data_IF_299077640691
#
_entry.id   IF_299077640691
#
_cell.length_a   1.000
_cell.length_b   1.000
_cell.length_c   1.000
_cell.angle_alpha   90.00
_cell.angle_beta   90.00
_cell.angle_gamma   90.00
#
_symmetry.space_group_name_H-M   'P 1'
#
loop_
_entity.id
_entity.type
_entity.pdbx_description
1 polymer ?
#
# COMPACT_ATOMS: atom_id res chain seq x y z
N UNK A 1 13.96 6.33 -3.81
CA UNK A 1 15.31 6.66 -3.58
C UNK A 1 16.63 6.18 -4.55
N UNK A 2 16.73 4.82 -4.21
CA UNK A 2 17.75 4.09 -4.26
C UNK A 2 18.38 4.45 -5.77
N UNK A 3 17.89 5.16 -6.67
CA UNK A 3 17.90 5.63 -8.20
C UNK A 3 19.07 6.71 -7.84
N UNK A 4 18.96 7.73 -7.03
CA UNK A 4 19.47 8.92 -6.22
C UNK A 4 20.46 8.66 -5.47
N UNK A 5 20.72 7.42 -4.78
CA UNK A 5 21.73 6.99 -4.30
C UNK A 5 23.11 6.38 -5.04
N UNK A 6 22.24 6.36 -6.67
CA UNK A 6 23.26 5.16 -7.80
C UNK A 6 23.40 6.81 -8.62
N UNK A 7 23.03 8.08 -8.47
CA UNK A 7 23.42 9.30 -9.20
C UNK A 7 22.10 9.79 -10.02
N UNK A 8 20.90 8.86 -10.28
CA UNK A 8 19.92 9.67 -11.03
C UNK A 8 18.50 10.16 -10.12
N UNK A 9 19.29 11.75 -10.13
CA UNK A 9 18.10 12.69 -9.23
C UNK A 9 16.75 13.09 -9.96
N UNK A 10 16.49 12.51 -11.18
CA UNK A 10 15.12 12.80 -11.54
C UNK A 10 14.21 12.31 -11.33
N UNK A 11 14.20 10.79 -11.63
CA UNK A 11 13.49 10.10 -10.83
C UNK A 11 12.74 10.02 -9.77
N UNK A 12 13.27 10.15 -8.29
CA UNK A 12 12.98 10.59 -7.35
C UNK A 12 11.97 11.43 -7.26
N UNK A 13 12.41 12.82 -7.93
CA UNK A 13 11.57 14.14 -7.88
C UNK A 13 9.99 13.88 -8.65
N UNK A 14 10.40 13.11 -9.98
CA UNK A 14 8.61 12.30 -9.91
C UNK A 14 7.91 11.52 -9.15
N UNK A 15 8.80 10.54 -8.63
CA UNK A 15 7.73 9.55 -7.76
C UNK A 15 7.20 10.67 -6.47
N UNK A 16 8.05 11.73 -6.37
CA UNK A 16 7.52 12.39 -5.15
C UNK A 16 6.26 13.22 -5.43
N UNK A 17 6.22 14.03 -6.81
CA UNK A 17 5.14 14.38 -7.31
C UNK A 17 4.02 13.36 -6.76
N UNK A 18 3.84 12.66 -7.43
CA UNK A 18 2.53 11.28 -7.47
C UNK A 18 2.38 10.78 -5.71
N UNK A 19 3.95 11.06 -5.19
CA UNK A 19 3.47 10.50 -3.48
C UNK A 19 3.05 11.97 -2.30
N UNK A 20 2.98 12.98 -3.46
CA UNK A 20 2.23 14.40 -2.68
C UNK A 20 0.84 13.96 -2.87
N UNK A 21 0.26 13.74 -3.85
CA UNK A 21 -1.17 12.94 -4.88
C UNK A 21 -2.02 12.45 -3.01
N UNK A 22 -0.96 11.40 -2.92
CA UNK A 22 -1.03 10.23 -1.94
C UNK A 22 -1.24 10.83 -0.70
N UNK A 23 -0.59 11.75 -0.20
CA UNK A 23 -0.72 12.59 1.06
C UNK A 23 -1.64 13.29 1.16
N UNK A 24 -2.07 13.83 -0.03
CA UNK A 24 -3.27 14.51 0.27
C UNK A 24 -4.26 13.59 0.42
N UNK A 25 -4.49 12.53 0.11
CA UNK A 25 -5.44 11.59 0.02
C UNK A 25 -5.44 11.16 1.81
N UNK A 26 -4.43 11.05 2.11
CA UNK A 26 -4.12 11.09 3.77
C UNK A 26 -4.32 11.98 4.67
N UNK A 27 -4.28 13.32 3.80
CA UNK A 27 -4.67 14.13 4.81
C UNK A 27 -6.50 14.04 4.78
N UNK A 28 -7.25 14.11 3.32
CA UNK A 28 -8.64 14.14 3.48
C UNK A 28 -9.56 13.27 4.22
N UNK A 29 -8.73 11.70 4.32
CA UNK A 29 -9.42 10.64 5.33
C UNK A 29 -8.67 11.05 7.01
N UNK A 30 -7.90 11.40 7.01
CA UNK A 30 -7.34 11.26 8.69
C UNK A 30 -7.11 12.72 9.42
N UNK A 31 -6.82 13.56 8.09
CA UNK A 31 -6.79 14.90 8.52
C UNK A 31 -4.76 15.43 9.11
N UNK A 32 -4.00 14.24 8.63
CA UNK A 32 -2.27 14.30 8.34
C UNK A 32 -2.33 13.87 7.34
N UNK A 33 -1.03 14.47 7.09
CA UNK A 33 -0.53 13.67 5.45
C UNK A 33 0.45 12.51 6.19
N UNK A 34 0.97 12.27 7.50
CA UNK A 34 1.66 10.96 7.22
C UNK A 34 1.32 10.23 8.59
N UNK A 35 1.30 10.87 9.83
CA UNK A 35 0.89 10.18 10.71
C UNK A 35 -0.82 10.42 11.18
N UNK A 36 -1.53 9.67 10.25
CA UNK A 36 -3.05 9.06 10.30
C UNK A 36 -3.83 8.81 11.58
N UNK A 37 -3.39 8.17 12.05
CA UNK A 37 -4.17 7.15 13.37
C UNK A 37 -5.49 6.63 13.33
N UNK A 38 -5.33 6.82 11.97
CA UNK A 38 -6.65 6.33 10.92
C UNK A 38 -7.28 4.79 11.04
N UNK A 39 -6.43 3.61 11.22
CA UNK A 39 -6.39 2.13 11.25
C UNK A 39 -6.10 2.21 12.79
N UNK A 40 -7.24 1.58 13.05
CA UNK A 40 -7.40 1.11 15.15
C UNK A 40 -8.00 -0.02 15.40
N UNK A 41 -7.99 -0.55 16.27
CA UNK A 41 -8.28 -1.82 16.75
C UNK A 41 -9.92 -1.83 16.62
N UNK A 42 -10.85 -2.83 15.79
CA UNK A 42 -12.00 -2.36 15.89
C UNK A 42 -12.29 -1.84 14.44
N UNK A 43 -11.14 -1.69 13.53
CA UNK A 43 -11.52 -1.20 12.31
C UNK A 43 -10.78 -0.01 12.32
N UNK A 44 -11.90 1.24 11.58
CA UNK A 44 -11.34 2.90 11.44
C UNK A 44 -11.85 3.30 11.86
N UNK A 45 -10.93 4.75 11.91
CA UNK A 45 -11.74 5.84 13.21
C UNK A 45 -12.91 6.25 12.37
N UNK A 46 -12.40 6.80 10.94
CA UNK A 46 -13.85 7.81 10.37
C UNK A 46 -13.73 6.88 8.61
N UNK A 47 -15.41 7.48 8.20
CA UNK A 47 -15.21 6.79 7.18
C UNK A 47 -15.10 8.00 5.61
N UNK A 48 -14.76 7.27 4.59
CA UNK A 48 -13.72 8.07 3.87
C UNK A 48 -14.81 8.80 2.81
N UNK A 49 -15.17 10.17 2.71
CA UNK A 49 -15.63 11.15 1.71
C UNK A 49 -15.79 10.62 0.43
N UNK A 50 -17.09 10.54 0.15
CA UNK A 50 -17.37 10.10 -1.23
C UNK A 50 -16.87 10.67 -2.54
N UNK A 51 -16.42 12.13 -2.73
CA UNK A 51 -15.42 12.79 -3.37
C UNK A 51 -13.72 12.18 -3.54
N UNK A 52 -13.39 11.56 -2.13
CA UNK A 52 -12.42 11.09 -1.96
C UNK A 52 -12.05 10.07 -3.20
N UNK A 53 -12.89 8.44 -3.63
CA UNK A 53 -13.34 7.58 -3.94
C UNK A 53 -12.86 8.19 -5.38
N UNK A 54 -13.48 9.26 -5.64
CA UNK A 54 -13.20 9.46 -7.30
C UNK A 54 -12.12 10.14 -7.46
N UNK A 55 -11.65 11.12 -6.48
CA UNK A 55 -10.25 11.31 -6.88
C UNK A 55 -9.09 10.02 -6.96
N UNK A 56 -9.31 9.16 -5.94
CA UNK A 56 -8.72 8.03 -6.22
C UNK A 56 -8.53 6.96 -7.38
N UNK A 57 -9.88 7.26 -7.64
CA UNK A 57 -10.05 6.61 -9.15
C UNK A 57 -9.20 7.25 -10.29
N UNK A 58 -9.69 8.67 -10.32
CA UNK A 58 -8.76 9.03 -11.37
C UNK A 58 -7.20 9.38 -11.20
N UNK A 59 -6.60 8.62 -9.98
CA UNK A 59 -5.28 8.81 -9.94
C UNK A 59 -4.51 7.32 -10.48
N UNK A 60 -4.77 6.75 -10.86
CA UNK A 60 -4.67 5.12 -10.77
C UNK A 60 -4.51 5.45 -12.13
N UNK A 61 -5.24 5.78 -13.60
CA UNK A 61 -4.41 5.93 -14.80
C UNK A 61 -3.09 6.66 -15.01
N UNK A 62 -3.40 8.03 -15.00
CA UNK A 62 -2.10 8.79 -14.62
C UNK A 62 -0.67 8.21 -13.79
N UNK A 63 -0.99 7.39 -12.17
CA UNK A 63 -0.07 7.21 -12.15
C UNK A 63 0.90 5.92 -12.89
N UNK A 64 -0.27 4.94 -13.42
CA UNK A 64 0.80 3.75 -14.39
C UNK A 64 1.37 4.46 -15.26
N UNK A 65 0.66 5.17 -16.13
CA UNK A 65 1.70 6.25 -17.06
C UNK A 65 3.18 6.87 -16.29
N UNK A 66 3.38 7.21 -15.23
CA UNK A 66 4.56 7.80 -14.43
C UNK A 66 5.26 6.18 -14.18
N UNK A 67 5.16 5.32 -14.07
CA UNK A 67 5.43 3.96 -13.45
C UNK A 67 5.99 3.87 -15.18
N UNK A 68 5.55 4.36 -16.20
CA UNK A 68 6.22 3.49 -17.46
C UNK A 68 7.00 4.23 -17.83
N UNK A 69 6.63 6.38 -17.74
CA UNK A 69 7.92 6.82 -17.56
C UNK A 69 9.23 6.96 -16.78
N UNK A 70 9.13 6.39 -15.73
CA UNK A 70 10.31 6.06 -14.72
C UNK A 70 10.47 4.68 -15.62
N UNK A 71 10.33 3.59 -16.15
CA UNK A 71 10.70 2.54 -16.47
C UNK A 71 11.41 2.98 -17.92
N UNK A 72 10.93 3.39 -18.52
CA UNK A 72 11.62 4.23 -20.05
C UNK A 72 12.90 4.96 -19.77
N UNK A 73 13.43 5.60 -18.48
CA UNK A 73 14.48 6.37 -17.97
C UNK A 73 15.13 5.06 -17.79
N UNK A 74 14.85 4.18 -16.61
CA UNK A 74 16.16 3.09 -15.57
C UNK A 74 15.95 1.80 -16.13
N UNK A 75 14.92 1.49 -16.49
CA UNK A 75 14.82 -0.21 -16.59
C UNK A 75 16.03 -0.53 -17.71
N UNK A 76 15.77 -0.06 -18.79
CA UNK A 76 17.05 -0.60 -20.10
C UNK A 76 18.12 0.84 -20.29
N UNK A 77 17.92 1.70 -19.14
CA UNK A 77 19.83 2.74 -19.11
C UNK A 77 20.76 1.75 -18.85
N UNK A 78 22.04 1.61 -19.74
CA UNK A 78 23.16 1.14 -19.46
C UNK A 78 23.82 0.86 -17.89
N UNK A 79 23.42 2.29 -17.67
CA UNK A 79 24.53 2.71 -16.34
C UNK A 79 23.62 2.02 -15.07
N UNK A 80 22.18 2.01 -15.09
CA UNK A 80 21.43 1.79 -14.39
C UNK A 80 21.97 -0.07 -14.27
N UNK A 81 21.94 -0.53 -15.54
CA UNK A 81 21.76 -2.27 -15.53
C UNK A 81 23.44 -2.55 -15.19
N UNK A 82 24.29 -1.68 -15.22
CA UNK A 82 25.73 -2.15 -14.86
C UNK A 82 25.84 -1.72 -13.49
N UNK A 83 24.87 -1.25 -12.54
CA UNK A 83 25.10 -0.87 -11.35
C UNK A 83 24.37 -1.71 -10.12
N UNK A 84 23.19 -2.48 -10.94
CA UNK A 84 22.22 -3.35 -10.48
C UNK A 84 22.48 -4.84 -10.64
N UNK A 85 22.97 -5.13 -11.78
CA UNK A 85 22.71 -6.47 -12.51
C UNK A 85 24.14 -7.03 -11.57
N UNK A 86 24.07 -8.31 -11.47
CA UNK A 86 25.09 -9.35 -10.68
C UNK A 86 25.55 -8.63 -9.23
N UNK A 87 25.24 -7.67 -8.78
CA UNK A 87 25.15 -7.09 -7.46
C UNK A 87 24.37 -7.19 -6.33
N UNK A 88 24.87 -7.81 -5.08
CA UNK A 88 24.22 -7.90 -4.45
C UNK A 88 23.32 -9.48 -4.44
N UNK A 89 24.10 -10.11 -5.22
CA UNK A 89 23.06 -11.84 -5.95
C UNK A 89 23.16 -12.92 -4.72
N UNK A 90 21.85 -13.06 -4.24
CA UNK A 90 21.22 -14.18 -2.66
C UNK A 90 20.53 -15.48 -3.51
N UNK A 91 21.17 -15.83 -3.04
CA UNK A 91 20.58 -17.56 -2.90
C UNK A 91 19.58 -17.71 -2.37
N UNK A 92 18.53 -18.61 -2.98
CA UNK A 92 17.61 -18.64 -2.03
C UNK A 92 17.66 -19.03 -0.59
N UNK A 93 18.16 -19.82 -0.51
CA UNK A 93 18.74 -20.74 0.53
C UNK A 93 19.36 -20.22 1.33
N UNK A 94 19.77 -18.85 1.60
CA UNK A 94 20.77 -18.04 1.71
C UNK A 94 19.74 -17.41 2.57
N UNK A 95 18.86 -16.65 1.86
CA UNK A 95 17.47 -15.75 1.69
C UNK A 95 16.79 -16.47 3.14
N UNK A 96 16.36 -17.49 3.39
CA UNK A 96 16.03 -18.20 4.02
C UNK A 96 16.81 -18.22 5.39
N UNK A 97 17.75 -18.73 5.12
CA UNK A 97 19.10 -18.81 6.53
C UNK A 97 18.88 -18.00 7.37
N UNK A 98 19.28 -16.23 6.50
CA UNK A 98 18.76 -15.17 7.16
C UNK A 98 17.86 -14.70 7.13
N UNK A 99 16.74 -15.40 6.91
CA UNK A 99 14.99 -14.92 7.41
C UNK A 99 14.65 -13.25 6.81
N UNK A 100 14.95 -13.29 5.64
CA UNK A 100 14.68 -12.47 4.23
C UNK A 100 13.20 -12.53 4.55
N UNK A 101 12.91 -11.18 3.90
CA UNK A 101 11.64 -11.32 3.50
C UNK A 101 10.70 -10.34 2.01
N UNK A 102 9.65 -10.49 1.60
CA UNK A 102 9.46 -9.63 0.53
C UNK A 102 10.38 -9.41 -0.77
N UNK A 103 10.39 -8.05 -1.34
CA UNK A 103 10.94 -8.39 -2.16
C UNK A 103 12.63 -9.01 -2.12
N UNK A 104 13.08 -9.21 -1.41
CA UNK A 104 14.30 -10.07 -1.24
C UNK A 104 14.16 -11.14 -1.71
N UNK A 105 12.77 -11.92 -0.89
CA UNK A 105 12.99 -13.66 -0.97
C UNK A 105 12.40 -13.51 -2.53
N UNK A 106 11.46 -12.78 -3.06
CA UNK A 106 10.57 -12.53 -4.62
C UNK A 106 11.64 -12.36 -5.60
N UNK A 107 12.71 -11.64 -5.39
CA UNK A 107 13.74 -11.33 -6.40
C UNK A 107 14.85 -12.59 -6.44
N UNK A 108 14.55 -13.54 -5.36
CA UNK A 108 16.32 -14.83 -5.41
C UNK A 108 15.23 -15.75 -5.77
N UNK A 109 13.78 -15.72 -6.53
CA UNK A 109 13.18 -16.85 -7.24
C UNK A 109 11.95 -17.64 -6.33
N UNK A 110 11.91 -17.06 -5.27
CA UNK A 110 10.32 -17.43 -4.15
C UNK A 110 9.44 -17.04 -4.25
N UNK A 111 8.14 -17.38 -5.18
CA UNK A 111 6.61 -17.08 -5.11
C UNK A 111 6.27 -16.93 -3.66
N UNK A 112 6.90 -16.46 -2.45
CA UNK A 112 6.58 -16.12 -1.27
C UNK A 112 5.77 -14.65 -1.15
N UNK A 113 4.28 -14.55 -0.95
CA UNK A 113 3.83 -13.36 -0.13
C UNK A 113 2.77 -13.94 0.87
N UNK A 114 2.88 -12.87 1.92
CA UNK A 114 1.92 -13.34 3.14
C UNK A 114 0.55 -12.73 2.36
N UNK A 115 0.26 -12.17 1.55
CA UNK A 115 -1.15 -11.32 1.01
C UNK A 115 -2.07 -12.85 0.64
N UNK A 116 -0.99 -13.82 0.13
CA UNK A 116 -1.85 -15.04 -0.67
C UNK A 116 -1.72 -16.25 -0.16
N UNK A 117 -0.11 -15.87 0.63
CA UNK A 117 -0.36 -17.91 1.93
C UNK A 117 -0.70 -17.20 2.90
N UNK A 118 -0.86 -16.43 3.63
CA UNK A 118 -1.73 -16.21 5.37
C UNK A 118 -2.81 -14.96 4.68
N UNK A 119 -3.68 -14.99 4.20
CA UNK A 119 -4.41 -14.08 3.84
C UNK A 119 -5.17 -13.42 4.85
N UNK A 120 -4.89 -11.96 4.98
CA UNK A 120 -5.09 -11.21 6.03
C UNK A 120 -6.65 -10.15 5.03
N UNK A 121 -7.48 -9.50 6.28
CA UNK A 121 -8.86 -8.80 5.69
C UNK A 121 -9.09 -8.94 4.62
N UNK A 122 -9.19 -8.05 3.36
CA UNK A 122 -9.88 -8.44 2.30
C UNK A 122 -8.92 -8.94 1.14
N UNK A 123 -7.71 -9.19 1.05
CA UNK A 123 -6.86 -9.95 -0.08
C UNK A 123 -7.39 -10.81 -0.28
N UNK A 124 -8.07 -12.01 0.37
CA UNK A 124 -8.66 -13.65 -0.30
C UNK A 124 -9.43 -13.43 -1.75
N UNK A 125 -10.16 -11.79 -1.44
CA UNK A 125 -10.84 -11.77 -2.23
C UNK A 125 -10.53 -10.83 -3.50
N UNK A 126 -9.34 -10.54 -3.94
CA UNK A 126 -8.83 -9.32 -4.33
C UNK A 126 -7.62 -10.32 -5.73
N UNK A 127 -7.57 -10.28 -7.01
CA UNK A 127 -7.21 -10.52 -8.13
C UNK A 127 -5.90 -10.14 -8.13
N UNK A 128 -4.53 -10.41 -8.35
CA UNK A 128 -3.65 -9.68 -8.13
C UNK A 128 -2.37 -10.78 -8.77
N UNK A 129 -1.03 -10.68 -8.98
CA UNK A 129 -0.24 -11.43 -9.56
C UNK A 129 1.48 -11.20 -8.61
N UNK A 130 1.88 -12.04 -8.29
CA UNK A 130 3.27 -12.07 -7.66
C UNK A 130 4.54 -12.30 -8.44
N UNK A 131 5.08 -10.74 -8.33
CA UNK A 131 6.11 -10.94 -9.43
C UNK A 131 7.55 -11.03 -8.34
N UNK A 132 8.25 -12.35 -9.54
CA UNK A 132 9.29 -13.34 -9.03
C UNK A 132 10.58 -12.82 -10.19
N UNK A 133 11.40 -12.75 -9.57
CA UNK A 133 12.91 -12.58 -10.16
C UNK A 133 14.02 -13.94 -10.10
N UNK A 134 14.67 -14.05 -10.81
CA UNK A 134 15.34 -15.16 -11.45
C UNK A 134 16.49 -15.31 -10.67
N UNK A 135 17.58 -14.24 -10.45
CA UNK A 135 18.97 -14.09 -10.38
C UNK A 135 19.25 -13.52 -8.86
N UNK A 136 18.15 -12.95 -8.60
CA UNK A 136 18.60 -12.25 -6.83
C UNK A 136 19.45 -11.30 -6.85
N UNK A 137 19.78 -10.49 -7.88
CA UNK A 137 20.24 -9.68 -7.91
C UNK A 137 19.66 -8.43 -7.35
N UNK A 138 20.27 -7.05 -7.46
CA UNK A 138 19.32 -5.81 -7.49
C UNK A 138 18.71 -5.38 -8.46
N UNK A 139 19.07 -5.71 -9.50
CA UNK A 139 18.40 -5.36 -10.35
C UNK A 139 16.55 -5.70 -10.33
N UNK A 140 16.65 -7.50 -10.32
CA UNK A 140 15.53 -8.15 -10.32
C UNK A 140 14.90 -7.79 -9.24
N UNK A 141 15.22 -7.54 -7.88
CA UNK A 141 14.73 -6.60 -6.81
C UNK A 141 14.22 -5.22 -7.25
N UNK A 142 14.54 -4.41 -8.26
CA UNK A 142 13.76 -3.06 -8.50
C UNK A 142 12.84 -3.40 -9.56
N UNK A 143 12.80 -5.02 -10.33
CA UNK A 143 11.43 -4.80 -11.81
C UNK A 143 10.84 -5.39 -10.71
N UNK A 144 10.54 -6.58 -9.69
CA UNK A 144 9.66 -6.94 -8.78
C UNK A 144 8.75 -5.24 -8.07
N UNK A 145 9.42 -4.53 -7.65
CA UNK A 145 8.84 -3.69 -6.77
C UNK A 145 8.29 -2.45 -8.35
N UNK A 146 9.00 -2.37 -9.10
CA UNK A 146 8.29 -1.43 -10.83
C UNK A 146 6.98 -2.67 -10.74
N UNK A 147 6.88 -3.85 -11.02
CA UNK A 147 5.86 -4.64 -10.97
C UNK A 147 4.75 -4.11 -9.72
N UNK A 148 4.82 -4.77 -8.65
CA UNK A 148 4.58 -4.41 -7.12
C UNK A 148 3.78 -2.93 -7.58
N UNK A 149 4.39 -2.00 -7.55
CA UNK A 149 3.34 -0.67 -7.89
C UNK A 149 2.19 -0.80 -9.08
N UNK A 150 2.16 -1.66 -10.25
CA UNK A 150 1.50 -2.08 -11.17
C UNK A 150 -0.24 -3.01 -10.55
N UNK A 151 0.33 -4.12 -9.65
CA UNK A 151 -0.13 -4.64 -9.48
C UNK A 151 -1.08 -4.21 -8.36
N UNK A 152 -0.32 -2.88 -7.27
CA UNK A 152 -1.12 -2.41 -6.26
C UNK A 152 -2.40 -1.33 -7.06
N UNK A 153 -1.55 -0.87 -8.05
CA UNK A 153 -3.01 -0.27 -8.49
C UNK A 153 -3.93 -0.80 -9.44
N UNK A 154 -3.72 -2.41 -9.71
CA UNK A 154 -4.90 -3.38 -10.05
C UNK A 154 -5.88 -3.61 -8.89
N UNK A 155 -5.27 -3.68 -7.35
CA UNK A 155 -5.87 -3.61 -6.60
C UNK A 155 -6.54 -2.39 -5.58
N UNK A 156 -6.04 -1.56 -6.25
CA UNK A 156 -6.99 -0.11 -5.68
C UNK A 156 -7.89 -0.28 -6.29
N UNK A 157 -7.85 -0.30 -7.82
CA UNK A 157 -9.22 -0.50 -8.64
C UNK A 157 -10.31 -1.61 -8.23
N UNK A 158 -10.00 -2.49 -7.79
CA UNK A 158 -10.49 -3.55 -7.02
C UNK A 158 -11.70 -3.23 -5.73
N UNK A 159 -11.05 -2.51 -5.30
CA UNK A 159 -11.04 -2.05 -3.71
C UNK A 159 -12.15 -1.34 -3.98
N UNK A 160 -12.29 0.31 -5.40
CA UNK A 160 -12.94 0.95 -5.39
C UNK A 160 -14.09 0.61 -6.19
N UNK A 161 -14.34 -0.58 -6.74
CA UNK A 161 -15.04 -1.28 -6.98
C UNK A 161 -16.12 -1.84 -6.51
N UNK A 162 -15.59 -2.33 -5.35
CA UNK A 162 -16.52 -3.26 -4.47
C UNK A 162 -17.23 -2.09 -3.30
N UNK A 163 -16.08 -0.99 -3.14
CA UNK A 163 -16.59 -0.25 -2.02
C UNK A 163 -18.11 1.24 -2.53
N UNK A 164 -18.10 0.85 -3.90
CA UNK A 164 -19.29 1.15 -4.63
C UNK A 164 -20.37 0.38 -4.81
N UNK A 165 -19.83 -0.58 -5.01
CA UNK A 165 -21.18 -1.55 -4.94
C UNK A 165 -21.77 -1.71 -3.45
N UNK A 166 -23.52 -2.65 -3.77
CA UNK A 166 -24.30 -1.99 -3.04
C UNK A 166 -24.07 -2.76 -1.34
N UNK A 167 -23.02 -4.10 -1.65
CA UNK A 167 -22.10 -4.60 -0.53
C UNK A 167 -21.26 -3.81 0.12
N UNK A 168 -20.27 -2.68 -0.44
CA UNK A 168 -19.68 -2.00 0.02
C UNK A 168 -19.97 -1.07 1.20
N UNK A 169 -21.37 -0.77 1.30
CA UNK A 169 -22.15 0.07 2.00
C UNK A 169 -21.83 -0.29 3.75
N UNK A 170 -21.11 -0.08 4.54
CA UNK A 170 -21.25 -0.92 5.67
C UNK A 170 -20.54 0.17 7.25
N UNK A 171 -20.38 -0.31 8.32
CA UNK A 171 -20.02 0.04 9.34
C UNK A 171 -18.89 0.06 9.11
N UNK A 172 -17.88 1.30 9.58
CA UNK A 172 -16.12 1.23 9.15
C UNK A 172 -15.72 0.95 10.35
N UNK A 173 -16.46 0.56 11.45
CA UNK A 173 -15.69 0.13 12.85
C UNK A 173 -16.75 -1.19 13.14
N UNK A 174 -16.51 -2.05 13.94
CA UNK A 174 -17.24 -2.52 14.78
C UNK A 174 -17.80 -2.25 15.97
N UNK A 175 -19.47 -3.05 15.71
CA UNK A 175 -20.76 -2.09 16.67
C UNK A 175 -20.26 -2.59 18.27
N UNK A 176 -19.04 -3.02 18.68
CA UNK A 176 -19.06 -3.45 19.92
C UNK A 176 -17.85 -2.09 20.65
N UNK A 177 -19.38 -1.74 21.70
CA UNK A 177 -19.03 -0.02 21.66
C UNK A 177 -18.29 -0.64 23.33
N UNK A 178 -17.46 -1.44 23.75
CA UNK A 178 -16.65 -1.73 24.50
C UNK A 178 -14.68 -1.87 23.78
N UNK A 179 -15.07 -2.03 22.68
CA UNK A 179 -13.22 -1.67 21.90
C UNK A 179 -13.66 -0.35 20.99
N UNK A 180 -14.47 -0.09 20.84
CA UNK A 180 -14.65 1.23 19.24
C UNK A 180 -15.43 2.09 20.24
N UNK A 181 -14.68 3.35 19.93
CA UNK A 181 -15.79 4.34 20.49
C UNK A 181 -17.40 4.62 20.07
N UNK A 182 -18.67 5.08 20.60
CA UNK A 182 -19.36 5.10 20.54
C UNK A 182 -19.35 6.86 18.92
N UNK A 183 -20.32 6.62 18.16
CA UNK A 183 -20.67 7.57 17.31
C UNK A 183 -21.08 8.83 18.37
N UNK A 184 -20.62 10.29 17.91
CA UNK A 184 -21.09 11.81 18.72
C UNK A 184 -22.23 11.91 19.14
N UNK A 185 -23.29 11.45 17.98
CA UNK A 185 -24.54 11.78 17.98
C UNK A 185 -25.43 10.80 19.05
N UNK A 186 -24.77 9.54 19.32
CA UNK A 186 -25.19 8.80 20.25
C UNK A 186 -24.83 8.98 21.36
N UNK A 187 -23.77 9.04 21.38
CA UNK A 187 -22.85 9.59 22.78
C UNK A 187 -23.82 10.69 23.74
N UNK A 188 -24.21 11.71 22.56
CA UNK A 188 -24.52 12.87 23.51
C UNK A 188 -26.05 13.04 23.89
N UNK A 189 -26.88 11.66 23.95
CA UNK A 189 -28.27 11.12 23.96
C UNK A 189 -28.27 9.93 24.93
N UNK A 190 -27.11 9.08 24.79
CA UNK A 190 -27.04 7.77 25.58
C UNK A 190 -26.28 7.79 26.66
N UNK A 191 -27.05 7.23 27.77
CA UNK A 191 -25.79 7.08 29.05
C UNK A 191 -25.26 6.16 28.89
N UNK A 192 -25.85 5.08 28.54
CA UNK A 192 -24.64 3.77 28.04
C UNK A 192 -23.12 4.08 27.08
N UNK A 193 -23.71 5.14 25.82
CA UNK A 193 -22.32 5.20 25.17
C UNK A 193 -21.77 6.39 25.91
N UNK A 194 -22.06 7.68 26.66
CA UNK A 194 -21.15 8.17 27.64
C UNK A 194 -20.11 7.35 28.35
N UNK A 195 -20.73 6.36 29.31
CA UNK A 195 -19.69 5.40 30.27
C UNK A 195 -18.93 4.64 29.29
N UNK A 196 -19.01 4.28 28.32
CA UNK A 196 -18.46 3.52 26.83
C UNK A 196 -17.62 4.49 26.67
N UNK A 197 -17.79 5.63 25.81
CA UNK A 197 -16.68 7.22 25.66
C UNK A 197 -15.93 7.15 26.90
N UNK A 198 -16.29 7.93 27.77
CA UNK A 198 -15.40 7.85 29.07
C UNK A 198 -14.01 6.91 29.83
N UNK A 199 -15.11 5.65 29.82
CA UNK A 199 -13.90 4.73 30.04
C UNK A 199 -12.94 4.39 28.88
N UNK A 200 -13.26 4.32 27.68
CA UNK A 200 -12.31 4.25 26.55
C UNK A 200 -11.51 5.34 26.49
N UNK A 201 -11.30 6.29 27.10
CA UNK A 201 -10.81 7.26 26.75
C UNK A 201 -9.86 7.91 28.24
N UNK A 202 -10.11 7.07 29.43
CA UNK A 202 -9.32 7.00 31.14
C UNK A 202 -8.90 6.01 31.26
#
# INVERSE_FOLDING_TARGET
TQAMDIGALTPPLWGFAEREKLMVFYERASGARMHANYFRVGGVHQDLPEELLDDIWNFCDPFLKVCDNLEGLLTDNRIFKQRNVDVGAISLDDAWALGFSGPMVRGSGAAWDLRKAQPYECYPEMEFDIPVGKNGDCYDRYLVRMEEMRQSVRIMRQCLEKLRSADGHGPVAVANQKITPPPRATMKRSMEATIHHFKLYT
#
